data_IF_194276749560
#
_entry.id   IF_194276749560
#
_cell.length_a   1.000
_cell.length_b   1.000
_cell.length_c   1.000
_cell.angle_alpha   90.00
_cell.angle_beta   90.00
_cell.angle_gamma   90.00
#
_symmetry.space_group_name_H-M   'P 1'
#
loop_
_entity.id
_entity.type
_entity.pdbx_description
1 polymer ?
#
# COMPACT_ATOMS: atom_id res chain seq x y z
N UNK A 1 22.35 -27.39 -20.42
CA UNK A 1 21.25 -28.05 -19.31
C UNK A 1 20.29 -28.73 -20.18
N UNK A 2 20.17 -30.63 -19.94
CA UNK A 2 19.40 -31.01 -20.56
C UNK A 2 17.71 -30.77 -19.94
N UNK A 3 16.81 -30.82 -21.08
CA UNK A 3 15.38 -30.46 -20.81
C UNK A 3 14.95 -30.99 -20.01
N UNK A 4 15.19 -32.05 -19.37
CA UNK A 4 14.51 -32.83 -17.85
C UNK A 4 15.28 -32.34 -16.62
N UNK A 5 16.40 -31.12 -16.40
CA UNK A 5 16.78 -30.71 -15.70
C UNK A 5 16.31 -29.41 -15.44
N UNK A 6 15.91 -29.20 -16.77
CA UNK A 6 15.21 -27.92 -16.85
C UNK A 6 13.49 -28.02 -16.48
N UNK A 7 13.18 -28.77 -16.69
CA UNK A 7 11.55 -29.35 -16.10
C UNK A 7 11.27 -29.57 -14.71
N UNK A 8 12.63 -30.31 -14.22
CA UNK A 8 12.73 -30.36 -12.15
C UNK A 8 12.74 -29.43 -11.78
N UNK A 9 13.36 -27.91 -12.66
CA UNK A 9 13.62 -26.68 -11.97
C UNK A 9 12.54 -26.33 -12.00
N UNK A 10 11.66 -26.32 -12.79
CA UNK A 10 10.23 -25.37 -13.18
C UNK A 10 9.05 -26.51 -12.53
N UNK A 11 9.08 -27.14 -12.09
CA UNK A 11 8.30 -28.11 -10.97
C UNK A 11 8.38 -27.81 -9.67
N UNK A 12 9.99 -27.44 -8.93
CA UNK A 12 9.98 -27.14 -8.04
C UNK A 12 8.49 -26.08 -7.30
N UNK A 13 7.74 -24.82 -8.66
CA UNK A 13 6.86 -24.31 -8.60
C UNK A 13 6.02 -24.67 -7.35
N UNK A 14 6.17 -24.92 -6.87
CA UNK A 14 5.38 -24.80 -5.08
C UNK A 14 6.10 -24.00 -3.99
N UNK A 15 7.44 -23.66 -4.37
CA UNK A 15 8.18 -22.48 -3.77
C UNK A 15 7.45 -21.25 -4.29
N UNK A 16 7.82 -21.27 -5.33
CA UNK A 16 7.56 -19.86 -6.45
C UNK A 16 6.30 -18.92 -5.89
N UNK A 17 5.12 -19.12 -5.65
CA UNK A 17 3.90 -18.74 -5.40
C UNK A 17 4.34 -17.96 -4.46
N UNK A 18 5.15 -18.14 -3.34
CA UNK A 18 4.97 -17.28 -2.34
C UNK A 18 5.87 -16.41 -2.40
N UNK A 19 6.80 -15.91 -3.35
CA UNK A 19 7.87 -15.14 -4.05
C UNK A 19 7.89 -14.47 -4.73
N UNK A 20 6.75 -14.24 -5.79
CA UNK A 20 6.14 -13.37 -6.44
C UNK A 20 5.59 -12.01 -5.59
N UNK A 21 6.31 -10.91 -5.78
CA UNK A 21 6.32 -9.83 -5.32
C UNK A 21 4.62 -9.22 -5.86
N UNK A 22 3.98 -9.01 -5.28
CA UNK A 22 2.55 -8.56 -6.10
C UNK A 22 2.57 -7.03 -6.74
N UNK A 23 1.96 -6.70 -7.59
CA UNK A 23 2.05 -5.84 -8.55
C UNK A 23 2.02 -4.44 -8.00
N UNK A 24 0.80 -4.43 -7.13
CA UNK A 24 0.88 -3.02 -5.76
C UNK A 24 1.77 -2.81 -5.00
N UNK A 25 2.81 -3.93 -4.68
CA UNK A 25 4.22 -3.67 -3.85
C UNK A 25 5.22 -3.23 -4.84
N UNK A 26 5.34 -3.98 -6.28
CA UNK A 26 6.50 -3.41 -7.06
C UNK A 26 5.85 -1.73 -7.37
N UNK A 27 4.80 -1.29 -7.65
CA UNK A 27 3.99 0.38 -7.84
C UNK A 27 4.64 1.22 -6.85
N UNK A 28 4.36 0.50 -5.16
CA UNK A 28 4.86 1.18 -4.02
C UNK A 28 6.48 0.93 -3.64
N UNK A 29 6.81 0.49 -4.27
CA UNK A 29 8.35 0.07 -4.48
C UNK A 29 9.11 1.22 -5.44
N UNK A 30 9.05 1.09 -6.57
CA UNK A 30 8.86 2.05 -7.67
C UNK A 30 8.74 3.24 -7.37
N UNK A 31 7.31 3.77 -6.18
CA UNK A 31 7.38 5.31 -6.47
C UNK A 31 8.25 5.87 -4.70
N UNK A 32 8.41 4.88 -4.45
CA UNK A 32 9.18 5.35 -2.77
C UNK A 32 8.25 5.23 -1.38
N UNK A 33 7.34 5.03 -1.76
CA UNK A 33 6.35 4.71 -0.43
C UNK A 33 6.65 3.76 0.43
N UNK A 34 7.27 2.30 0.42
CA UNK A 34 8.17 2.20 1.33
C UNK A 34 9.15 2.71 2.06
N UNK A 35 9.80 3.59 1.88
CA UNK A 35 10.57 4.66 2.60
C UNK A 35 9.97 5.40 3.41
N UNK A 36 8.61 5.94 3.39
CA UNK A 36 7.52 6.69 4.39
C UNK A 36 6.60 5.45 5.34
N UNK A 37 6.66 4.55 4.72
CA UNK A 37 5.37 3.59 5.14
C UNK A 37 5.80 1.91 5.60
N UNK A 38 5.45 1.87 6.39
CA UNK A 38 5.79 0.24 6.74
C UNK A 38 5.05 -0.90 6.33
N UNK A 39 5.48 -1.88 6.56
CA UNK A 39 5.00 -3.16 5.81
C UNK A 39 4.74 -4.23 7.18
N UNK A 40 5.30 -4.09 8.70
CA UNK A 40 5.49 -4.48 9.93
C UNK A 40 4.69 -4.18 10.82
N UNK A 41 4.21 -2.80 10.60
CA UNK A 41 3.08 -2.51 11.74
C UNK A 41 4.39 -0.88 12.70
N UNK A 42 5.56 -0.87 12.33
CA UNK A 42 6.15 -0.01 12.71
C UNK A 42 5.88 1.49 12.56
N UNK A 43 6.00 2.44 13.28
CA UNK A 43 5.61 3.93 13.21
C UNK A 43 6.67 3.97 12.46
N UNK A 44 6.88 5.47 11.44
CA UNK A 44 8.30 6.04 10.52
C UNK A 44 7.71 7.28 10.09
N UNK A 45 7.80 7.78 8.82
CA UNK A 45 7.84 9.07 8.73
C UNK A 45 6.04 9.25 8.27
N UNK A 46 5.32 8.16 7.91
CA UNK A 46 3.98 7.69 7.61
C UNK A 46 3.46 6.89 8.07
N UNK A 47 1.88 6.52 8.13
CA UNK A 47 1.46 5.57 8.34
C UNK A 47 1.38 3.82 7.90
N UNK A 48 2.02 2.77 8.75
CA UNK A 48 1.89 1.68 8.51
C UNK A 48 0.80 1.34 7.21
N UNK A 49 1.05 0.76 6.40
CA UNK A 49 -0.12 -0.29 5.17
C UNK A 49 -0.25 -1.75 6.56
N UNK A 50 0.42 -2.15 6.98
CA UNK A 50 -0.52 -3.52 7.72
C UNK A 50 -1.39 -2.80 8.67
N UNK A 51 -2.64 -3.78 8.17
CA UNK A 51 -3.97 -3.46 8.89
C UNK A 51 -4.98 -2.52 8.23
N UNK A 52 -4.26 -1.85 7.45
CA UNK A 52 -4.95 -0.43 6.93
C UNK A 52 -5.92 -0.68 6.57
N UNK A 53 -6.45 -1.26 5.26
CA UNK A 53 -7.73 -1.31 4.50
C UNK A 53 -8.61 -1.96 5.72
N UNK A 54 -9.54 -0.91 5.27
CA UNK A 54 -11.08 -1.36 6.23
C UNK A 54 -11.12 -1.02 7.35
N UNK A 55 -9.52 -0.59 8.31
CA UNK A 55 -9.58 -0.13 9.23
C UNK A 55 -10.48 1.13 9.67
N UNK A 56 -10.58 1.99 11.22
CA UNK A 56 -11.17 3.05 11.24
C UNK A 56 -9.55 3.89 11.30
N UNK A 57 -9.90 5.35 11.22
CA UNK A 57 -9.07 6.37 11.32
C UNK A 57 -9.37 6.84 11.50
N UNK A 58 -8.43 8.02 12.79
CA UNK A 58 -9.05 9.26 12.86
C UNK A 58 -7.74 10.62 12.24
N UNK A 59 -8.69 11.10 11.26
CA UNK A 59 -8.12 12.20 10.21
C UNK A 59 -8.66 13.28 11.03
N UNK A 60 -7.65 14.51 10.50
CA UNK A 60 -7.95 15.81 10.15
C UNK A 60 -8.29 16.11 8.57
N UNK A 61 -9.41 16.94 8.61
CA UNK A 61 -9.42 17.62 6.88
C UNK A 61 -8.94 18.37 6.84
N UNK A 62 -8.69 19.70 5.79
CA UNK A 62 -7.99 20.79 5.18
C UNK A 62 -8.45 22.03 6.04
N UNK A 63 -9.88 21.35 6.68
CA UNK A 63 -10.40 22.63 8.02
C UNK A 63 -9.95 22.85 8.80
N UNK A 64 -9.14 21.26 9.78
CA UNK A 64 -8.69 21.37 10.64
C UNK A 64 -9.95 20.84 11.25
N UNK A 65 -10.99 20.05 11.09
CA UNK A 65 -11.98 19.01 11.32
C UNK A 65 -11.05 17.70 12.04
N UNK A 66 -11.68 17.64 13.24
CA UNK A 66 -11.37 15.65 13.18
C UNK A 66 -12.64 14.78 13.29
N UNK A 67 -12.22 13.35 12.42
CA UNK A 67 -13.58 13.17 12.16
C UNK A 67 -13.27 11.56 12.08
N UNK A 68 -13.85 10.15 12.17
CA UNK A 68 -13.26 8.97 11.62
C UNK A 68 -13.93 8.47 10.56
N UNK A 69 -12.76 7.84 9.68
CA UNK A 69 -13.05 7.52 8.53
C UNK A 69 -12.42 5.99 8.38
N UNK A 70 -13.71 5.33 7.64
CA UNK A 70 -13.13 3.96 7.04
C UNK A 70 -11.97 3.69 5.71
N UNK A 71 -11.10 3.46 5.90
CA UNK A 71 -9.75 3.11 5.07
C UNK A 71 -10.20 2.10 4.08
N UNK A 72 -11.30 2.49 2.96
CA UNK A 72 -11.38 2.15 2.11
C UNK A 72 -11.34 2.48 0.82
N UNK A 73 -11.37 1.77 -0.42
CA UNK A 73 -10.87 2.09 -1.68
C UNK A 73 -10.54 3.35 -2.34
N UNK A 74 -11.42 4.05 -1.96
CA UNK A 74 -11.56 5.57 -2.16
C UNK A 74 -10.82 6.77 -1.13
N UNK A 75 -10.59 6.11 0.14
CA UNK A 75 -10.04 7.06 1.23
C UNK A 75 -9.00 6.51 0.70
N UNK A 76 -7.80 5.47 -0.11
CA UNK A 76 -6.90 4.91 -0.30
C UNK A 76 -6.08 5.96 -1.82
N UNK A 77 -7.12 6.02 -2.72
CA UNK A 77 -6.99 6.60 -4.05
C UNK A 77 -6.41 8.50 -3.27
N UNK A 78 -8.14 8.92 -3.18
CA UNK A 78 -7.92 10.03 -2.00
C UNK A 78 -6.04 10.43 -1.30
N UNK A 79 -5.95 9.74 -0.71
CA UNK A 79 -4.95 9.21 0.22
C UNK A 79 -3.86 10.04 -0.57
N UNK A 80 -3.65 9.38 -1.86
CA UNK A 80 -2.33 9.15 -2.66
C UNK A 80 -2.99 10.32 -3.75
N UNK A 81 -4.03 11.13 -4.22
CA UNK A 81 -4.14 12.46 -5.11
C UNK A 81 -4.05 13.22 -4.46
N UNK A 82 -4.49 13.34 -3.49
CA UNK A 82 -4.76 14.50 -2.64
C UNK A 82 -4.69 14.01 -1.11
N UNK A 83 -3.43 13.92 -0.38
CA UNK A 83 -2.65 13.54 0.59
C UNK A 83 -3.06 14.48 1.85
N UNK A 84 -3.26 15.85 1.56
CA UNK A 84 -3.34 16.82 2.73
C UNK A 84 -5.00 16.54 2.98
N UNK A 85 -6.07 16.33 2.04
CA UNK A 85 -7.39 16.61 2.40
C UNK A 85 -7.90 15.80 3.99
N UNK A 86 -6.97 14.66 3.95
CA UNK A 86 -7.48 13.69 4.99
C UNK A 86 -5.91 13.37 5.95
N UNK A 87 -5.62 14.44 6.83
CA UNK A 87 -4.01 13.65 7.31
C UNK A 87 -4.39 12.99 8.49
N UNK A 88 -3.80 11.47 9.13
CA UNK A 88 -3.94 10.59 10.16
C UNK A 88 -3.31 11.41 11.25
N UNK A 89 -4.40 11.29 12.34
CA UNK A 89 -3.63 12.07 13.70
C UNK A 89 -2.40 11.20 14.26
N UNK A 90 -1.43 12.42 14.60
CA UNK A 90 -0.06 12.08 14.77
C UNK A 90 0.67 11.58 13.84
N UNK A 91 0.40 12.30 12.92
CA UNK A 91 1.40 12.57 11.43
C UNK A 91 1.23 14.22 11.15
N UNK A 92 1.97 14.61 9.78
CA UNK A 92 2.45 16.08 9.32
C UNK A 92 1.63 16.02 8.34
N UNK A 93 0.83 16.92 8.50
CA UNK A 93 0.49 17.40 6.66
C UNK A 93 1.73 18.15 5.56
N UNK A 94 2.00 17.83 4.35
CA UNK A 94 2.72 18.11 3.58
C UNK A 94 3.90 17.60 3.17
N UNK A 95 4.00 16.29 3.99
CA UNK A 95 5.06 15.32 4.21
C UNK A 95 4.66 14.16 2.81
N UNK A 96 4.04 13.99 2.75
CA UNK A 96 3.07 13.04 1.62
C UNK A 96 2.76 14.06 0.55
N UNK A 97 3.46 13.64 -0.96
CA UNK A 97 3.42 14.33 -2.02
C UNK A 97 2.15 13.76 -3.17
N UNK A 98 1.38 14.35 -3.61
CA UNK A 98 0.23 14.25 -4.45
C UNK A 98 1.37 13.16 -5.60
N UNK A 99 0.76 12.04 -5.95
CA UNK A 99 1.07 11.12 -7.27
C UNK A 99 0.06 11.16 -7.98
N UNK A 100 -1.48 11.96 -8.34
CA UNK A 100 -2.22 12.44 -8.98
C UNK A 100 -1.38 11.89 -11.24
N UNK A 101 -0.92 12.69 -11.29
CA UNK A 101 0.31 12.32 -12.43
C UNK A 101 1.07 11.13 -12.75
N UNK A 102 1.40 10.56 -11.49
CA UNK A 102 2.20 9.36 -11.45
C UNK A 102 1.54 7.95 -11.20
N UNK A 103 0.75 8.03 -10.72
CA UNK A 103 -0.25 6.45 -10.40
C UNK A 103 -1.65 6.21 -11.28
N UNK A 104 -1.90 5.60 -11.93
CA UNK A 104 -3.22 5.63 -12.91
C UNK A 104 -4.27 5.13 -12.02
N UNK A 105 -5.03 5.36 -12.26
CA UNK A 105 -6.54 4.40 -11.67
C UNK A 105 -6.43 2.60 -11.97
N UNK A 106 -5.92 2.67 -12.50
CA UNK A 106 -5.26 0.68 -12.52
C UNK A 106 -4.43 -0.08 -11.99
N UNK A 107 -3.41 1.27 -11.74
CA UNK A 107 -2.39 1.50 -10.47
C UNK A 107 -2.74 1.22 -9.39
N UNK A 108 -3.54 2.27 -9.06
CA UNK A 108 -4.54 2.66 -7.92
C UNK A 108 -5.48 1.39 -7.15
N UNK A 109 -5.96 0.41 -8.07
CA UNK A 109 -6.49 -0.51 -8.08
C UNK A 109 -5.48 -2.33 -7.58
N UNK A 110 -4.28 -1.61 -8.22
CA UNK A 110 -3.44 -2.98 -7.60
C UNK A 110 -2.55 -2.76 -6.30
N UNK A 111 -2.43 -1.19 -6.18
CA UNK A 111 -2.18 -0.76 -5.08
C UNK A 111 -3.02 -1.29 -3.97
N UNK A 112 -4.85 -0.78 -3.90
CA UNK A 112 -5.57 -1.42 -3.03
C UNK A 112 -5.68 -3.17 -3.05
N UNK A 113 -5.57 -4.27 -3.53
CA UNK A 113 -5.43 -5.34 -3.93
C UNK A 113 -4.22 -5.95 -2.85
N UNK A 114 -3.32 -5.03 -2.95
CA UNK A 114 -1.93 -5.72 -1.98
C UNK A 114 -2.47 -4.95 -0.71
N UNK A 115 -2.92 -3.75 -0.79
CA UNK A 115 -2.86 -3.55 1.11
C UNK A 115 -4.23 -4.46 1.84
N UNK A 116 -5.14 -4.85 0.45
CA UNK A 116 -6.18 -5.62 1.24
C UNK A 116 -5.29 -6.86 1.88
N UNK A 117 -4.56 -7.67 0.92
CA UNK A 117 -3.96 -8.69 1.40
C UNK A 117 -3.16 -8.77 2.93
N UNK A 118 -2.73 -7.59 2.85
CA UNK A 118 -1.69 -6.95 4.18
C UNK A 118 -2.89 -6.65 5.43
N UNK A 119 -3.94 -7.32 5.34
CA UNK A 119 -4.83 -7.54 6.46
C UNK A 119 -5.35 -8.74 6.95
N UNK A 120 -4.84 -9.87 5.70
CA UNK A 120 -5.09 -11.21 6.04
C UNK A 120 -4.17 -11.85 7.31
N UNK A 121 -4.98 -12.25 8.29
CA UNK A 121 -3.63 -13.32 9.46
C UNK A 121 -3.21 -14.68 7.93
N UNK A 122 -2.02 -14.49 7.73
CA UNK A 122 -1.39 -15.45 7.44
C UNK A 122 -1.46 -16.42 8.50
#
# INVERSE_FOLDING_TARGET
VPEEDFLDWFNTKEVVADTLESIGLQILKKNGCVACHSQDGSKIVGPTFKGLFGSQRKVTDAQGNIKTVTADELYVERSIYDPNAEVVEGYNKNLMVSYKEQISPDEIKEIVNYLKSLNEKK
#
